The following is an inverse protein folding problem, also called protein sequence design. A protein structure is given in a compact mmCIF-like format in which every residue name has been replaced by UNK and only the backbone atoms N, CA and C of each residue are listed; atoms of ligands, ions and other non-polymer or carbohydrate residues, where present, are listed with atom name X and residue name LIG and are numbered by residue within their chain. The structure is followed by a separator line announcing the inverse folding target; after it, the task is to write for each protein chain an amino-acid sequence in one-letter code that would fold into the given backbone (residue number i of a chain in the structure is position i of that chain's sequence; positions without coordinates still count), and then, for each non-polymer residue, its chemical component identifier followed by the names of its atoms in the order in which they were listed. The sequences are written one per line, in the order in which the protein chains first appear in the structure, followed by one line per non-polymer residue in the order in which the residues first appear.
data_IF_001323838287
#
_entry.id   IF_001323838287
#
_cell.length_a   1.000
_cell.length_b   1.000
_cell.length_c   1.000
_cell.angle_alpha   90.00
_cell.angle_beta   90.00
_cell.angle_gamma   90.00
#
_symmetry.space_group_name_H-M   'P 1'
#
loop_
_entity.id
_entity.type
_entity.pdbx_description
1 polymer ?
#
# COMPACT_ATOMS: atom_id res chain seq x y z
N UNK A 1 -11.67 -2.85 9.87
CA UNK A 1 -10.90 -3.20 8.95
C UNK A 1 -10.96 -4.25 8.39
N UNK A 2 -11.18 -5.40 8.60
CA UNK A 2 -12.16 -6.06 7.83
C UNK A 2 -13.14 -6.01 6.91
N UNK A 3 -14.32 -4.85 6.80
CA UNK A 3 -14.92 -4.85 5.88
C UNK A 3 -14.53 -4.26 4.67
N UNK A 4 -13.19 -3.00 5.18
CA UNK A 4 -12.18 -2.54 4.09
C UNK A 4 -11.57 -3.37 2.90
N UNK A 5 -10.98 -4.87 3.97
CA UNK A 5 -10.31 -5.82 2.87
C UNK A 5 -11.42 -6.79 2.34
N UNK A 6 -12.61 -7.00 2.73
CA UNK A 6 -13.42 -7.65 1.70
C UNK A 6 -13.91 -6.73 0.49
N UNK A 7 -14.66 -5.68 0.88
CA UNK A 7 -14.20 -4.63 -0.21
C UNK A 7 -13.55 -4.75 -1.41
N UNK A 8 -12.14 -4.77 -1.07
CA UNK A 8 -11.05 -4.69 -1.91
C UNK A 8 -11.46 -5.67 -2.13
N UNK A 9 -11.38 -7.55 -1.74
CA UNK A 9 -11.30 -8.47 -2.55
C UNK A 9 -12.43 -8.69 -3.27
N UNK A 10 -13.69 -8.34 -3.27
CA UNK A 10 -14.64 -8.40 -4.01
C UNK A 10 -14.87 -7.31 -5.37
N UNK A 11 -13.62 -6.52 -5.09
CA UNK A 11 -13.71 -5.77 -6.20
C UNK A 11 -12.67 -6.05 -7.08
N UNK A 12 -11.42 -6.91 -6.56
CA UNK A 12 -10.18 -7.59 -7.15
C UNK A 12 -11.00 -9.21 -8.17
N UNK A 13 -11.58 -9.64 -7.63
CA UNK A 13 -12.45 -10.95 -8.46
C UNK A 13 -13.49 -10.92 -9.21
N UNK A 14 -14.11 -9.57 -9.28
CA UNK A 14 -14.63 -8.28 -10.51
C UNK A 14 -13.96 -7.87 -11.56
N UNK A 15 -12.69 -8.15 -11.05
CA UNK A 15 -11.32 -7.67 -12.12
C UNK A 15 -11.21 -5.94 -12.33
N UNK A 16 -11.72 -5.49 -10.72
CA UNK A 16 -12.23 -4.16 -10.74
C UNK A 16 -10.88 -2.87 -10.66
N UNK A 17 -10.56 -2.14 -10.96
CA UNK A 17 -9.30 -1.36 -10.73
C UNK A 17 -9.55 -0.82 -9.67
N UNK A 18 -8.58 -1.37 -8.73
CA UNK A 18 -8.58 -0.83 -7.21
C UNK A 18 -7.77 0.21 -6.94
N UNK A 19 -7.67 1.51 -6.50
CA UNK A 19 -6.83 2.49 -5.78
C UNK A 19 -7.28 2.90 -4.31
N UNK A 20 -6.08 2.49 -3.43
CA UNK A 20 -5.95 3.22 -1.98
C UNK A 20 -5.16 4.01 -2.05
N UNK A 21 -6.00 4.80 -1.78
CA UNK A 21 -5.09 6.06 -0.84
C UNK A 21 -4.67 5.68 0.65
N UNK A 22 -3.17 6.03 0.77
CA UNK A 22 -2.13 5.22 1.75
C UNK A 22 -1.65 6.36 2.49
N UNK A 23 -2.45 6.72 3.49
CA UNK A 23 -2.18 7.99 4.40
C UNK A 23 -0.72 7.60 5.42
N UNK A 24 0.44 7.92 4.87
CA UNK A 24 1.95 7.87 5.06
C UNK A 24 2.03 9.00 6.10
N UNK A 25 2.81 8.47 7.44
CA UNK A 25 3.52 8.99 8.31
C UNK A 25 4.82 8.81 8.38
N UNK A 26 5.89 9.39 7.92
CA UNK A 26 7.45 9.39 8.03
C UNK A 26 7.96 9.16 9.23
N UNK A 27 8.34 8.15 9.60
CA UNK A 27 9.02 7.87 11.13
C UNK A 27 8.16 6.71 11.38
N UNK A 28 7.25 6.27 11.31
CA UNK A 28 6.19 5.48 11.13
C UNK A 28 5.77 4.74 10.20
N UNK A 29 5.46 4.95 9.16
CA UNK A 29 4.91 4.10 8.15
C UNK A 29 6.65 3.24 7.30
N UNK A 30 7.27 4.36 7.42
CA UNK A 30 8.90 3.28 7.08
C UNK A 30 9.18 2.98 8.13
N UNK A 31 8.58 2.31 9.05
CA UNK A 31 9.30 1.21 9.85
C UNK A 31 9.52 -0.13 9.39
N UNK A 32 10.64 -0.65 9.94
CA UNK A 32 10.28 -2.56 9.05
C UNK A 32 9.27 -2.78 9.31
N UNK A 33 8.86 -2.95 10.60
CA UNK A 33 7.50 -3.61 10.66
C UNK A 33 6.30 -3.62 9.79
N UNK A 34 5.45 -2.05 9.72
CA UNK A 34 5.06 -1.52 9.28
C UNK A 34 5.23 -1.25 7.44
N UNK A 35 6.32 -1.36 7.37
CA UNK A 35 6.68 -1.54 5.57
C UNK A 35 6.86 -3.48 4.99
N UNK A 36 6.95 -3.97 5.77
CA UNK A 36 6.81 -5.59 5.88
C UNK A 36 5.51 -5.98 5.37
N UNK A 37 4.45 -5.21 6.56
CA UNK A 37 2.81 -5.77 6.56
C UNK A 37 2.41 -5.40 5.96
N UNK A 38 2.49 -3.92 4.79
CA UNK A 38 2.33 -3.19 3.56
C UNK A 38 2.47 -3.96 2.25
N UNK A 39 3.77 -4.38 2.30
CA UNK A 39 4.33 -5.00 1.33
C UNK A 39 3.25 -6.81 1.11
N UNK A 40 3.05 -7.02 2.01
CA UNK A 40 2.48 -8.52 2.33
C UNK A 40 0.98 -8.08 2.07
N UNK A 41 0.65 -7.31 2.38
CA UNK A 41 -0.86 -6.65 1.67
C UNK A 41 -0.84 -6.53 0.43
N UNK A 42 0.02 -5.84 -0.22
CA UNK A 42 0.11 -5.93 -1.89
C UNK A 42 0.62 -7.04 -2.41
N UNK A 43 0.93 -8.08 -1.78
CA UNK A 43 1.43 -9.47 -2.10
C UNK A 43 -0.51 -10.00 -2.35
N UNK A 44 -0.71 -10.02 -1.24
CA UNK A 44 -1.97 -10.70 -1.05
C UNK A 44 -3.33 -10.11 -1.88
N UNK A 45 -2.97 -9.19 -2.08
CA UNK A 45 -4.31 -8.08 -2.39
C UNK A 45 -4.01 -7.27 -3.92
N UNK A 46 -3.19 -7.87 -4.99
CA UNK A 46 -2.82 -6.95 -6.14
C UNK A 46 -3.56 -6.24 -6.95
N UNK A 47 -3.54 -4.79 -5.70
CA UNK A 47 -4.34 -3.48 -6.01
C UNK A 47 -3.79 -2.98 -7.30
N UNK A 48 -4.51 -1.97 -8.35
CA UNK A 48 -4.10 -1.31 -9.23
C UNK A 48 -2.93 -0.04 -8.97
N UNK A 49 -3.28 0.75 -7.67
CA UNK A 49 -3.24 1.87 -7.72
C UNK A 49 -2.77 2.45 -6.31
N UNK A 50 -1.54 2.51 -5.79
CA UNK A 50 -1.47 3.61 -4.76
C UNK A 50 -1.21 5.23 -4.67
N UNK A 51 -2.65 5.85 -4.14
CA UNK A 51 -2.12 6.98 -3.55
C UNK A 51 -1.35 7.33 -2.56
N UNK A 52 -0.17 7.83 -2.18
CA UNK A 52 0.57 8.24 -1.25
C UNK A 52 0.19 9.76 -1.21
N UNK A 53 -0.19 9.49 -0.11
CA UNK A 53 -1.11 10.68 0.94
C UNK A 53 -0.29 11.24 2.51
N UNK A 54 -0.06 12.08 2.42
CA UNK A 54 0.21 12.72 3.82
C UNK A 54 -0.50 12.70 4.96
N UNK A 55 -0.43 11.88 5.77
CA UNK A 55 -1.76 11.77 7.26
C UNK A 55 -2.15 13.01 7.81
N UNK A 56 -1.12 14.05 7.57
CA UNK A 56 -1.34 15.41 7.54
C UNK A 56 -2.04 15.69 8.96
N UNK A 57 -0.96 15.07 9.81
CA UNK A 57 -1.12 15.23 11.69
C UNK A 57 0.34 15.19 12.10
N UNK A 58 0.79 16.03 12.97
CA UNK A 58 2.45 16.30 13.22
C UNK A 58 3.11 14.26 13.43
N UNK A 59 4.23 14.49 12.56
CA UNK A 59 4.55 13.22 12.75
C UNK A 59 5.44 12.49 14.10
N UNK A 60 5.68 13.99 14.55
CA UNK A 60 6.56 13.34 16.04
C UNK A 60 5.63 12.85 17.00
N UNK A 61 4.14 13.48 16.98
CA UNK A 61 3.07 13.11 18.26
C UNK A 61 2.59 11.44 17.73
N UNK A 62 2.26 11.51 16.51
CA UNK A 62 1.85 10.56 15.89
C UNK A 62 2.90 8.87 15.79
N UNK A 63 3.98 9.43 15.88
CA UNK A 63 5.03 8.29 16.14
C UNK A 63 5.15 7.90 17.92
N UNK A 64 5.08 9.59 18.80
CA UNK A 64 5.11 8.85 19.86
C UNK A 64 4.34 8.66 20.57
N UNK A 65 2.55 8.57 19.94
CA UNK A 65 1.36 7.90 20.33
C UNK A 65 1.68 6.35 20.06
N UNK A 66 2.14 6.21 19.00
CA UNK A 66 2.23 4.78 18.49
C UNK A 66 2.80 4.13 19.38
N UNK A 67 4.38 4.74 19.46
CA UNK A 67 5.18 3.59 20.54
C UNK A 67 4.98 3.42 21.54
N UNK A 68 3.27 4.22 22.48
CA UNK A 68 2.87 3.61 23.39
C UNK A 68 1.82 2.49 23.32
N UNK A 69 1.78 2.14 22.10
CA UNK A 69 0.72 1.16 22.18
C UNK A 69 1.92 -0.31 21.68
N UNK A 70 2.67 0.25 20.98
CA UNK A 70 3.78 -0.92 20.06
C UNK A 70 5.20 -0.02 20.21
N UNK A 71 6.13 -0.60 20.24
CA UNK A 71 7.47 -0.16 20.22
C UNK A 71 8.15 -0.78 18.61
N UNK A 72 8.48 0.68 17.73
CA UNK A 72 8.84 0.06 16.35
C UNK A 72 10.33 0.58 16.35
N UNK A 73 10.83 -0.43 15.69
CA UNK A 73 12.28 -0.20 15.25
C UNK A 73 12.48 0.98 14.52
N UNK A 74 14.09 1.36 14.09
CA UNK A 74 13.94 2.84 13.56
C UNK A 74 13.75 2.59 11.92
N UNK A 75 13.61 3.61 11.67
CA UNK A 75 12.56 3.86 10.04
C UNK A 75 13.72 3.33 9.21
N UNK A 76 13.50 2.81 8.18
CA UNK A 76 14.27 2.72 6.93
C UNK A 76 14.31 3.78 5.79
N UNK A 77 13.43 4.72 6.14
CA UNK A 77 13.41 5.95 5.36
C UNK A 77 12.22 5.91 4.47
N UNK A 78 11.53 7.16 4.31
CA UNK A 78 10.65 6.81 2.81
C UNK A 78 11.00 6.53 1.27
N UNK A 79 11.76 7.00 1.23
CA UNK A 79 12.42 6.40 -0.13
C UNK A 79 12.81 5.19 -0.23
N UNK A 80 13.32 4.62 0.77
CA UNK A 80 13.93 3.07 1.00
C UNK A 80 12.43 2.20 0.85
N UNK A 81 11.26 3.06 1.55
CA UNK A 81 10.22 1.79 1.22
C UNK A 81 9.50 2.20 -0.12
N UNK A 82 9.44 3.62 -0.07
CA UNK A 82 9.03 3.38 -1.95
C UNK A 82 9.83 3.01 -2.75
N UNK A 83 11.37 2.65 -2.73
CA UNK A 83 12.04 1.59 -3.94
C UNK A 83 11.41 0.29 -3.73
N UNK A 84 11.45 0.04 -2.47
CA UNK A 84 11.59 -1.24 -1.99
C UNK A 84 10.03 -1.93 -2.82
N UNK A 85 8.81 -0.67 -2.63
CA UNK A 85 8.04 -1.42 -3.38
C UNK A 85 7.74 -0.98 -4.66
N UNK A 86 8.35 -0.07 -5.34
CA UNK A 86 8.46 0.16 -6.75
C UNK A 86 9.10 -1.44 -7.57
N UNK A 87 10.27 -1.70 -6.82
CA UNK A 87 11.06 -3.04 -7.21
C UNK A 87 10.06 -4.67 -6.78
N UNK A 88 9.42 -4.12 -6.14
CA UNK A 88 8.44 -5.42 -5.80
C UNK A 88 7.34 -6.15 -6.66
N UNK A 89 6.56 -4.24 -6.69
CA UNK A 89 5.16 -4.67 -7.64
C UNK A 89 5.85 -3.44 -8.69
N UNK A 90 6.29 -3.65 -9.87
CA UNK A 90 6.74 -2.78 -10.98
C UNK A 90 5.36 -2.64 -11.44
N UNK A 91 3.73 -3.23 -11.98
CA UNK A 91 2.90 -2.77 -12.06
C UNK A 91 1.86 -1.85 -11.24
N UNK A 92 2.06 -1.65 -10.05
CA UNK A 92 1.70 -0.91 -9.30
C UNK A 92 1.84 0.51 -9.70
N UNK A 93 0.69 1.07 -9.85
CA UNK A 93 0.62 2.86 -10.35
C UNK A 93 0.98 3.70 -9.16
N UNK A 94 1.99 3.84 -9.42
CA UNK A 94 2.01 5.56 -8.12
C UNK A 94 1.49 6.32 -8.63
N UNK A 95 0.58 6.90 -8.03
CA UNK A 95 -0.10 8.42 -8.77
C UNK A 95 -0.93 8.89 -7.87
N UNK A 96 -1.60 9.91 -8.26
CA UNK A 96 -2.71 11.20 -7.18
C UNK A 96 -3.56 11.22 -7.44
N UNK A 97 -3.66 11.09 -8.76
CA UNK A 97 -5.29 11.35 -9.17
C UNK A 97 -5.98 9.71 -10.11
N UNK A 98 -7.04 9.53 -9.75
CA UNK A 98 -7.74 8.51 -10.76
C UNK A 98 -7.14 8.01 -12.46
N UNK A 99 -6.94 7.26 -12.74
CA UNK A 99 -6.65 7.57 -14.25
C UNK A 99 -8.37 7.48 -15.00
N UNK A 100 -8.40 8.03 -15.80
CA UNK A 100 -9.49 8.27 -16.63
C UNK A 100 -10.23 6.41 -17.33
N UNK A 101 -11.24 6.33 -17.42
CA UNK A 101 -11.98 5.06 -17.29
C UNK A 101 -11.90 4.32 -18.40
N UNK A 102 -10.85 5.21 -19.53
CA UNK A 102 -10.68 4.22 -20.93
C UNK A 102 -9.05 3.56 -20.51
N UNK A 103 -8.54 4.31 -19.63
CA UNK A 103 -7.22 3.72 -18.80
C UNK A 103 -7.06 2.50 -18.26
N UNK A 104 -8.42 2.87 -17.25
CA UNK A 104 -8.58 2.03 -15.91
C UNK A 104 -8.85 0.24 -16.71
N UNK A 105 -9.70 0.35 -17.54
CA UNK A 105 -10.30 -0.85 -18.16
C UNK A 105 -8.89 -2.27 -18.94
N UNK A 106 -7.62 -1.86 -18.89
CA UNK A 106 -6.92 -2.59 -19.66
C UNK A 106 -6.39 -3.97 -18.65
N UNK A 107 -6.86 -5.22 -19.79
CA UNK A 107 -7.14 -6.49 -18.86
C UNK A 107 -5.56 -7.09 -18.12
N UNK A 108 -5.59 -7.25 -16.80
CA UNK A 108 -4.26 -7.48 -16.16
C UNK A 108 -4.09 -8.68 -16.30
N UNK A 109 -2.74 -9.21 -16.84
CA UNK A 109 -2.11 -10.60 -16.43
C UNK A 109 -2.00 -11.12 -15.16
N UNK A 110 -1.45 -12.15 -14.61
CA UNK A 110 -1.28 -12.53 -13.22
C UNK A 110 -0.14 -11.82 -12.64
N UNK A 111 -0.19 -11.14 -11.88
CA UNK A 111 0.63 -10.20 -11.73
C UNK A 111 1.83 -10.22 -10.82
N UNK A 112 2.07 -11.02 -10.02
CA UNK A 112 2.96 -11.60 -8.62
C UNK A 112 2.16 -13.05 -8.61
N UNK A 113 2.89 -14.55 -8.34
CA UNK A 113 2.91 -15.69 -8.31
C UNK A 113 1.72 -16.02 -7.40
N UNK A 114 1.10 -16.61 -8.16
CA UNK A 114 0.24 -17.68 -7.17
C UNK A 114 0.47 -19.00 -7.98
N UNK A 115 1.83 -19.33 -7.36
CA UNK A 115 2.37 -20.52 -7.71
C UNK A 115 1.76 -21.44 -6.80
N UNK A 116 1.18 -22.45 -7.38
CA UNK A 116 0.25 -23.52 -7.15
C UNK A 116 0.71 -24.03 -5.68
N UNK A 117 0.00 -24.07 -4.32
CA UNK A 117 0.02 -24.98 -3.36
C UNK A 117 -1.19 -25.02 -2.25
#
# INVERSE_FOLDING_TARGET
FSDVMKSIDIALSREKFVSVNYLNCPGFTDTPEESEEFLSFLKARPISMIQWRNLNFDPRRYQAEMNKVQQHSRPIGMKTLLDKVRRAFPDLIFGYFNPPKEKSMRSRSPKYGLDSA
#
